data_IF_066838376220
#
_entry.id   IF_066838376220
#
_cell.length_a   1.000
_cell.length_b   1.000
_cell.length_c   1.000
_cell.angle_alpha   90.00
_cell.angle_beta   90.00
_cell.angle_gamma   90.00
#
_symmetry.space_group_name_H-M   'P 1'
#
loop_
_entity.id
_entity.type
_entity.pdbx_description
1 polymer ?
#
# COMPACT_ATOMS: atom_id res chain seq x y z
N UNK A 1 -11.37 -9.15 -19.16
CA UNK A 1 -11.10 -10.19 -18.37
C UNK A 1 -9.91 -10.80 -17.86
N UNK A 2 -9.03 -10.39 -17.39
CA UNK A 2 -7.93 -10.98 -17.21
C UNK A 2 -8.05 -12.09 -16.50
N UNK A 3 -7.63 -13.56 -17.14
CA UNK A 3 -7.92 -14.64 -16.53
C UNK A 3 -6.89 -14.49 -14.92
N UNK A 4 -7.62 -14.77 -13.71
CA UNK A 4 -6.48 -14.96 -12.62
C UNK A 4 -5.52 -15.83 -12.48
N UNK A 5 -4.40 -15.62 -12.51
CA UNK A 5 -3.22 -16.86 -12.83
C UNK A 5 -3.14 -17.61 -11.37
N UNK A 6 -3.19 -18.61 -11.97
CA UNK A 6 -3.15 -19.70 -10.50
C UNK A 6 -2.10 -19.45 -9.21
N UNK A 7 -2.41 -19.53 -8.25
CA UNK A 7 -1.98 -19.36 -7.41
C UNK A 7 -1.09 -17.35 -6.78
N UNK A 8 -2.40 -16.60 -6.89
CA UNK A 8 -2.81 -14.96 -6.76
C UNK A 8 -3.16 -15.04 -5.23
N UNK A 9 -2.60 -14.36 -4.84
CA UNK A 9 -2.30 -14.17 -3.27
C UNK A 9 -3.67 -13.53 -2.78
N UNK A 10 -4.00 -12.11 -3.67
CA UNK A 10 -5.46 -11.83 -3.48
C UNK A 10 -6.53 -11.65 -3.97
N UNK A 11 -7.08 -13.48 -4.44
CA UNK A 11 -7.64 -14.06 -5.01
C UNK A 11 -9.40 -13.54 -4.79
N UNK A 12 -9.18 -12.66 -3.89
CA UNK A 12 -10.53 -12.20 -3.57
C UNK A 12 -10.36 -10.86 -4.37
N UNK A 13 -9.97 -10.03 -4.70
CA UNK A 13 -9.53 -8.99 -4.97
C UNK A 13 -10.32 -8.81 -6.47
N UNK A 14 -11.31 -7.71 -6.23
CA UNK A 14 -12.41 -7.54 -7.87
C UNK A 14 -12.47 -6.60 -8.06
N UNK A 15 -12.19 -5.78 -9.06
CA UNK A 15 -12.22 -4.21 -9.42
C UNK A 15 -13.54 -3.84 -9.22
N UNK A 16 -14.92 -4.70 -9.67
CA UNK A 16 -15.98 -4.07 -9.36
C UNK A 16 -16.29 -3.68 -8.27
N UNK A 17 -15.85 -4.59 -7.05
CA UNK A 17 -16.16 -4.41 -5.91
C UNK A 17 -14.98 -3.22 -5.49
N UNK A 18 -13.98 -3.42 -5.37
CA UNK A 18 -12.76 -2.82 -4.74
C UNK A 18 -11.86 -1.48 -5.49
N UNK A 19 -12.67 -0.77 -6.76
CA UNK A 19 -11.78 -0.21 -7.55
C UNK A 19 -13.39 0.90 -7.91
N UNK A 20 -12.77 1.90 -7.58
CA UNK A 20 -14.11 3.49 -7.66
C UNK A 20 -13.41 4.67 -8.45
N UNK A 21 -13.96 4.71 -9.15
CA UNK A 21 -13.59 6.54 -9.50
C UNK A 21 -14.00 7.66 -8.28
N UNK A 22 -12.68 8.08 -8.09
CA UNK A 22 -12.63 8.95 -7.07
C UNK A 22 -13.69 9.84 -6.96
N UNK A 23 -14.46 10.05 -8.02
CA UNK A 23 -15.72 11.36 -8.50
C UNK A 23 -16.82 10.60 -7.12
N UNK A 24 -17.00 8.94 -7.28
CA UNK A 24 -17.74 8.33 -6.69
C UNK A 24 -17.93 8.30 -5.11
N UNK A 25 -17.14 8.65 -4.47
CA UNK A 25 -17.11 8.53 -2.89
C UNK A 25 -15.91 10.12 -2.40
N UNK A 26 -15.36 10.64 -3.58
CA UNK A 26 -14.59 12.32 -2.74
C UNK A 26 -15.18 12.67 -1.70
N UNK A 27 -16.69 12.66 -1.57
CA UNK A 27 -17.75 13.58 -1.02
C UNK A 27 -17.87 12.52 0.81
N UNK A 28 -17.44 11.36 0.66
CA UNK A 28 -17.31 10.67 2.10
C UNK A 28 -15.92 10.64 2.58
N UNK A 29 -14.90 11.36 1.72
CA UNK A 29 -13.59 11.38 2.30
C UNK A 29 -13.49 12.44 3.88
N UNK A 30 -12.98 12.09 5.35
CA UNK A 30 -13.15 12.44 6.32
C UNK A 30 -11.76 13.30 6.42
N UNK A 31 -11.73 14.58 6.25
CA UNK A 31 -10.82 16.01 6.21
C UNK A 31 -10.12 15.56 7.21
N UNK A 32 -8.55 15.30 7.11
CA UNK A 32 -7.20 15.50 8.03
C UNK A 32 -7.22 14.05 8.45
N UNK A 33 -8.10 12.70 8.63
CA UNK A 33 -7.23 11.39 8.38
C UNK A 33 -7.05 10.59 7.31
N UNK A 34 -5.71 11.01 6.93
CA UNK A 34 -4.82 10.81 6.00
C UNK A 34 -3.80 10.49 6.37
N UNK A 35 -2.99 9.04 5.63
CA UNK A 35 -1.80 8.79 5.79
C UNK A 35 -0.94 8.40 4.16
N UNK A 36 0.27 8.51 4.16
CA UNK A 36 1.16 7.80 3.11
C UNK A 36 1.83 6.87 3.88
N UNK A 37 2.21 5.83 3.36
CA UNK A 37 2.70 4.71 3.21
C UNK A 37 3.89 4.11 1.93
N UNK A 38 4.86 3.96 2.26
CA UNK A 38 5.92 4.11 1.03
C UNK A 38 6.34 2.68 1.68
N UNK A 39 6.56 1.76 -0.40
CA UNK A 39 7.83 0.94 -0.19
C UNK A 39 8.90 1.68 -1.39
N UNK A 40 9.67 1.93 -0.31
CA UNK A 40 11.02 2.17 -1.27
C UNK A 40 11.93 1.72 -1.28
N UNK A 41 12.41 1.32 -2.44
CA UNK A 41 13.66 1.26 -3.92
C UNK A 41 14.75 2.09 -4.26
N UNK A 42 15.86 1.71 -3.66
CA UNK A 42 17.19 2.43 -4.67
C UNK A 42 17.06 1.70 -6.00
N UNK A 43 17.24 0.43 -6.33
CA UNK A 43 17.22 -0.02 -7.55
C UNK A 43 15.60 -0.45 -8.22
N UNK A 44 15.21 -0.99 -7.21
CA UNK A 44 13.78 -1.31 -7.74
C UNK A 44 12.52 -0.11 -7.69
N UNK A 45 11.28 -0.26 -7.44
CA UNK A 45 10.53 0.82 -7.45
C UNK A 45 10.36 1.40 -6.03
N UNK A 46 9.89 2.97 -6.05
CA UNK A 46 9.84 3.40 -5.13
C UNK A 46 7.91 3.96 -5.37
N UNK A 47 7.40 3.72 -4.56
CA UNK A 47 5.98 4.14 -4.65
C UNK A 47 5.51 4.59 -3.07
N UNK A 48 4.65 5.42 -3.17
CA UNK A 48 4.06 6.24 -2.07
C UNK A 48 2.32 6.18 -2.54
N UNK A 49 1.86 5.84 -1.22
CA UNK A 49 0.35 5.63 -1.37
C UNK A 49 -0.60 6.50 -0.23
N UNK A 50 -1.33 7.61 -0.88
CA UNK A 50 -2.11 8.02 -0.12
C UNK A 50 -3.54 7.84 0.34
N UNK A 51 -3.42 7.13 1.45
CA UNK A 51 -4.88 7.06 1.98
C UNK A 51 -5.81 7.74 2.87
N UNK A 52 -7.18 7.58 2.36
CA UNK A 52 -8.17 8.35 3.24
C UNK A 52 -9.12 7.83 3.88
N UNK A 53 -9.72 7.69 5.22
CA UNK A 53 -10.92 7.31 5.46
C UNK A 53 -11.83 8.09 5.00
N UNK A 54 -12.70 7.08 4.86
CA UNK A 54 -14.33 7.83 4.48
C UNK A 54 -15.25 7.58 6.04
N UNK A 55 -16.28 8.54 5.87
CA UNK A 55 -17.71 8.52 6.88
C UNK A 55 -18.19 6.91 6.73
N UNK A 56 -18.38 6.21 5.88
CA UNK A 56 -18.53 4.97 5.24
C UNK A 56 -17.81 3.79 6.19
N UNK A 57 -16.92 4.28 6.93
CA UNK A 57 -15.60 3.52 7.57
C UNK A 57 -14.51 2.56 6.82
N UNK A 58 -14.77 2.84 5.37
CA UNK A 58 -13.66 2.69 4.17
C UNK A 58 -12.39 3.40 4.19
N UNK A 59 -11.06 2.48 4.16
CA UNK A 59 -9.89 2.82 3.41
C UNK A 59 -9.79 3.06 1.93
N UNK A 60 -10.06 4.39 1.53
CA UNK A 60 -9.62 4.71 0.36
C UNK A 60 -7.96 4.81 0.10
N UNK A 61 -7.35 4.10 -1.27
CA UNK A 61 -6.20 4.59 -1.52
C UNK A 61 -6.54 5.56 -2.67
N UNK A 62 -6.19 7.00 -2.09
CA UNK A 62 -7.01 8.21 -3.61
C UNK A 62 -5.76 8.51 -4.93
N UNK A 63 -4.65 8.29 -4.28
CA UNK A 63 -3.62 8.83 -4.86
C UNK A 63 -2.38 7.81 -5.08
N UNK A 64 -1.95 7.27 -6.01
CA UNK A 64 -0.05 6.57 -6.28
C UNK A 64 0.80 7.72 -6.80
N UNK A 65 1.92 7.31 -6.20
CA UNK A 65 3.01 7.52 -6.63
C UNK A 65 4.03 6.76 -7.09
N UNK A 66 4.45 5.97 -8.42
CA UNK A 66 5.12 4.85 -9.22
C UNK A 66 6.33 5.57 -9.49
N UNK A 67 7.57 5.27 -9.44
CA UNK A 67 8.58 5.26 -9.84
C UNK A 67 9.57 4.43 -9.95
N UNK A 68 9.80 3.67 -10.90
CA UNK A 68 11.22 2.92 -11.15
C UNK A 68 12.27 3.42 -11.71
N UNK A 69 13.42 3.05 -11.08
CA UNK A 69 14.55 4.13 -11.56
C UNK A 69 15.33 3.13 -12.61
N UNK A 70 15.26 1.54 -12.10
CA UNK A 70 15.35 0.59 -13.38
C UNK A 70 14.81 1.35 -15.46
N UNK A 71 13.71 1.70 -14.85
CA UNK A 71 12.75 1.63 -16.15
C UNK A 71 12.98 2.95 -16.96
N UNK A 72 13.32 4.05 -15.97
CA UNK A 72 13.55 4.96 -16.07
C UNK A 72 15.29 5.59 -16.31
N UNK A 73 15.58 4.45 -16.13
CA UNK A 73 17.72 4.60 -16.54
C UNK A 73 18.22 5.60 -15.44
N UNK A 74 17.74 6.02 -14.34
CA UNK A 74 18.00 6.97 -13.69
C UNK A 74 17.47 6.90 -12.04
N UNK A 75 18.46 6.41 -11.07
CA UNK A 75 17.94 6.52 -9.37
C UNK A 75 17.92 7.70 -8.90
N UNK A 76 16.99 7.81 -8.24
CA UNK A 76 17.14 9.15 -7.48
C UNK A 76 17.54 8.88 -6.11
N UNK A 77 17.88 10.09 -5.39
CA UNK A 77 18.42 10.32 -4.02
C UNK A 77 17.26 10.06 -2.70
N UNK A 78 17.42 10.26 -1.81
CA UNK A 78 16.94 10.45 -0.65
C UNK A 78 16.26 11.76 -0.38
N UNK A 79 16.80 12.69 -0.87
CA UNK A 79 16.19 14.07 -1.02
C UNK A 79 15.45 14.69 -2.22
N UNK A 80 15.84 13.79 -3.47
CA UNK A 80 14.89 13.93 -4.76
C UNK A 80 13.46 13.41 -4.51
N UNK A 81 13.72 11.79 -3.83
CA UNK A 81 12.27 11.18 -3.46
C UNK A 81 11.27 12.46 -2.29
N UNK A 82 12.24 12.63 -1.56
CA UNK A 82 11.54 13.78 -0.58
C UNK A 82 10.38 15.01 -1.24
N UNK A 83 11.68 15.32 -2.11
CA UNK A 83 10.81 16.62 -2.99
C UNK A 83 9.98 15.93 -3.56
N UNK A 84 10.08 15.35 -4.85
CA UNK A 84 8.97 14.38 -4.84
C UNK A 84 7.64 14.19 -4.36
N UNK A 85 7.81 13.58 -3.01
CA UNK A 85 6.71 13.71 -2.18
C UNK A 85 5.83 14.62 -2.26
N UNK A 86 6.55 15.78 -1.84
CA UNK A 86 5.91 17.39 -1.25
C UNK A 86 5.83 17.50 -2.29
N UNK A 87 6.32 17.68 -3.45
CA UNK A 87 5.56 17.92 -4.53
C UNK A 87 3.88 17.12 -4.75
N UNK A 88 4.37 16.00 -5.01
CA UNK A 88 2.78 14.90 -4.80
C UNK A 88 1.31 15.12 -3.89
N UNK A 89 2.06 15.51 -3.00
CA UNK A 89 1.17 15.72 -1.36
C UNK A 89 0.43 17.07 -1.84
N UNK A 90 0.85 18.29 -2.71
CA UNK A 90 0.14 19.71 -3.43
C UNK A 90 -0.27 20.04 -1.77
N UNK A 91 0.24 20.01 -0.74
CA UNK A 91 -0.04 20.91 0.52
C UNK A 91 -1.10 19.75 0.84
N UNK A 92 -1.45 18.74 0.37
CA UNK A 92 -2.59 17.88 1.32
C UNK A 92 -1.90 17.62 2.67
N UNK A 93 -2.50 17.84 3.73
CA UNK A 93 -2.05 17.71 4.99
C UNK A 93 -2.34 16.35 5.26
N UNK A 94 -1.33 15.34 6.07
CA UNK A 94 -0.89 14.00 6.34
C UNK A 94 -0.98 13.86 7.96
N UNK A 95 -1.18 12.66 8.26
CA UNK A 95 -1.11 12.16 10.41
C UNK A 95 0.32 11.81 9.99
N UNK A 96 0.88 10.47 8.91
CA UNK A 96 1.94 10.17 9.26
C UNK A 96 2.53 9.61 7.72
N UNK A 97 4.00 8.99 7.41
CA UNK A 97 4.56 8.17 6.59
C UNK A 97 4.62 7.60 7.23
N UNK A 98 4.32 5.93 6.97
CA UNK A 98 4.49 4.87 7.26
C UNK A 98 5.96 4.25 6.39
N UNK A 99 6.87 3.64 6.84
CA UNK A 99 8.33 3.22 5.91
C UNK A 99 8.62 1.98 6.44
N UNK A 100 8.89 1.59 4.91
CA UNK A 100 9.78 0.05 5.83
C UNK A 100 10.92 0.66 6.74
N UNK A 101 11.08 0.01 7.93
CA UNK A 101 12.35 0.06 8.70
C UNK A 101 13.59 0.10 8.18
N UNK A 102 13.60 -0.92 7.29
CA UNK A 102 14.90 -0.87 6.05
C UNK A 102 15.63 0.13 5.60
N UNK A 103 14.42 0.96 5.25
CA UNK A 103 14.83 2.77 4.32
C UNK A 103 15.22 3.69 5.79
N UNK A 104 16.44 2.97 6.73
CA UNK A 104 17.06 3.86 7.64
C UNK A 104 17.23 6.08 7.04
N UNK A 105 17.90 5.78 6.08
CA UNK A 105 18.20 6.75 5.58
C UNK A 105 17.01 7.98 4.81
N UNK A 106 16.16 7.39 3.98
CA UNK A 106 15.11 8.16 3.65
C UNK A 106 14.23 8.36 4.59
N UNK A 107 14.01 7.65 6.05
CA UNK A 107 13.13 7.82 7.48
C UNK A 107 13.72 9.17 7.81
N UNK A 108 15.00 9.04 8.11
CA UNK A 108 16.13 10.16 8.14
C UNK A 108 15.82 11.60 7.57
N UNK A 109 15.84 11.68 6.41
CA UNK A 109 15.53 12.53 5.21
C UNK A 109 13.92 12.93 5.65
N UNK A 110 12.80 12.21 6.02
CA UNK A 110 11.70 12.76 5.69
C UNK A 110 11.67 13.49 7.31
N UNK A 111 12.17 13.06 8.42
CA UNK A 111 11.85 13.37 9.50
C UNK A 111 12.86 14.90 9.79
N UNK A 112 13.82 15.05 8.98
CA UNK A 112 14.51 16.13 9.13
C UNK A 112 13.34 17.49 8.24
N UNK A 113 13.15 16.60 7.06
CA UNK A 113 11.93 17.90 6.46
C UNK A 113 10.66 17.80 7.27
N UNK A 114 10.48 17.68 8.84
CA UNK A 114 9.44 17.78 9.38
C UNK A 114 8.37 16.73 9.45
N UNK A 115 8.49 15.67 8.68
CA UNK A 115 6.94 15.10 8.65
C UNK A 115 7.05 13.94 9.84
N UNK A 116 5.68 13.41 10.13
CA UNK A 116 5.80 11.90 11.56
C UNK A 116 6.13 11.14 10.51
N UNK A 117 7.28 9.90 10.71
CA UNK A 117 7.43 8.32 10.16
C UNK A 117 7.12 7.49 11.12
N UNK A 118 6.44 6.71 10.28
CA UNK A 118 5.86 5.63 11.29
C UNK A 118 7.03 4.50 10.86
N UNK A 119 7.86 3.89 11.16
CA UNK A 119 8.47 2.37 10.83
C UNK A 119 7.10 1.26 10.46
N UNK A 120 7.53 0.52 9.58
CA UNK A 120 5.79 -0.22 9.17
C UNK A 120 5.98 -1.67 9.93
N UNK A 121 5.34 -1.88 10.84
CA UNK A 121 5.19 -3.65 10.86
C UNK A 121 5.05 -3.89 9.51
N UNK A 122 6.12 -4.89 9.38
CA UNK A 122 6.88 -5.85 8.42
C UNK A 122 6.04 -7.59 8.11
N UNK A 123 6.08 -7.29 9.00
CA UNK A 123 5.19 -9.10 8.63
C UNK A 123 4.91 -9.25 7.73
N UNK A 124 4.86 -10.26 6.87
CA UNK A 124 4.14 -10.74 5.34
C UNK A 124 3.18 -11.24 5.56
N UNK A 125 3.16 -12.33 6.21
CA UNK A 125 2.08 -13.30 5.92
C UNK A 125 0.64 -12.64 6.85
N UNK A 126 1.12 -11.98 8.26
CA UNK A 126 -0.21 -11.74 8.77
C UNK A 126 -0.60 -10.24 8.36
N UNK A 127 0.16 -9.63 7.18
CA UNK A 127 0.25 -8.30 6.76
C UNK A 127 -0.62 -8.57 5.66
N UNK A 128 -0.60 -9.91 4.65
CA UNK A 128 -1.22 -10.60 3.90
C UNK A 128 -2.75 -10.72 4.43
N UNK A 129 -2.82 -11.36 5.14
CA UNK A 129 -3.70 -11.54 5.65
C UNK A 129 -5.21 -10.96 6.08
N UNK A 130 -4.21 -9.82 7.03
CA UNK A 130 -4.79 -8.60 7.39
C UNK A 130 -6.08 -7.35 6.07
N UNK A 131 -4.68 -7.53 4.85
CA UNK A 131 -5.54 -7.33 3.76
C UNK A 131 -6.10 -7.73 3.11
N UNK A 132 -6.26 -9.35 3.03
CA UNK A 132 -7.36 -10.24 2.56
C UNK A 132 -8.64 -9.90 3.16
N UNK A 133 -8.28 -9.77 4.53
CA UNK A 133 -10.10 -9.54 5.48
C UNK A 133 -10.65 -8.35 4.92
N UNK A 134 -9.75 -7.68 5.14
CA UNK A 134 -10.14 -6.11 4.72
C UNK A 134 -10.81 -5.88 2.93
N UNK A 135 -10.11 -6.38 2.26
CA UNK A 135 -10.71 -6.73 1.06
C UNK A 135 -12.35 -7.85 0.82
N UNK A 136 -12.14 -8.52 1.17
CA UNK A 136 -13.72 -9.28 1.89
C UNK A 136 -14.59 -8.90 2.44
N UNK A 137 -14.11 -7.91 3.49
CA UNK A 137 -15.46 -7.21 3.59
C UNK A 137 -15.26 -5.75 3.09
N UNK A 138 -14.95 -5.68 2.08
CA UNK A 138 -14.80 -4.47 1.57
C UNK A 138 -14.40 -3.17 2.19
N UNK A 139 -13.87 -2.99 3.49
CA UNK A 139 -13.11 -2.07 3.86
C UNK A 139 -11.95 -1.29 3.51
N UNK A 140 -11.19 -2.10 2.37
CA UNK A 140 -10.03 -1.43 1.59
C UNK A 140 -10.68 -1.15 -0.12
N UNK A 141 -10.79 0.22 -0.59
CA UNK A 141 -10.82 0.22 -1.62
C UNK A 141 -9.52 1.26 -2.64
N UNK A 142 -9.21 1.02 -4.28
CA UNK A 142 -8.67 1.93 -4.76
C UNK A 142 -9.22 3.14 -5.70
N UNK A 143 -8.95 4.31 -5.83
CA UNK A 143 -9.37 5.15 -6.95
C UNK A 143 -8.74 4.29 -8.31
N UNK A 144 -9.38 4.40 -8.94
CA UNK A 144 -9.44 3.86 -10.10
C UNK A 144 -8.13 4.85 -10.60
N UNK A 145 -7.40 5.50 -10.78
CA UNK A 145 -6.24 6.13 -11.40
C UNK A 145 -4.92 5.59 -10.81
N UNK A 146 -4.69 4.49 -9.50
CA UNK A 146 -4.12 4.19 -8.97
C UNK A 146 -3.53 2.59 -9.51
N UNK A 147 -3.27 2.82 -10.70
CA UNK A 147 -3.81 1.92 -11.92
C UNK A 147 -2.44 0.84 -11.92
N UNK A 148 -0.82 1.26 -11.36
CA UNK A 148 0.20 0.21 -11.22
C UNK A 148 -0.49 -0.52 -9.84
N UNK A 149 -1.27 -0.04 -9.19
CA UNK A 149 -1.28 -0.61 -7.70
C UNK A 149 -2.61 -1.73 -7.97
N UNK A 150 -3.61 -1.29 -9.05
CA UNK A 150 -4.68 -2.29 -9.60
C UNK A 150 -3.91 -3.59 -10.03
N UNK A 151 -2.61 -3.21 -11.18
CA UNK A 151 -2.19 -4.12 -11.98
C UNK A 151 -1.27 -5.28 -10.80
N UNK A 152 -0.68 -4.49 -10.19
CA UNK A 152 0.25 -5.83 -8.95
C UNK A 152 -0.84 -6.70 -7.91
N UNK A 153 -1.65 -5.80 -8.07
CA UNK A 153 -2.94 -6.41 -7.05
C UNK A 153 -3.37 -7.84 -7.90
N UNK A 154 -3.47 -8.23 -9.13
CA UNK A 154 -4.04 -9.04 -10.26
C UNK A 154 -3.37 -10.07 -9.91
N UNK A 155 -1.78 -9.72 -9.93
CA UNK A 155 -0.97 -10.27 -10.64
C UNK A 155 0.37 -10.58 -9.40
N UNK A 156 0.41 -10.53 -8.27
CA UNK A 156 0.66 -10.71 -7.20
C UNK A 156 0.68 -12.26 -6.79
N UNK A 157 1.92 -13.14 -6.60
CA UNK A 157 1.37 -14.39 -6.80
C UNK A 157 2.46 -15.65 -5.90
N UNK A 158 2.00 -16.75 -5.34
CA UNK A 158 3.13 -17.42 -4.43
C UNK A 158 4.28 -17.68 -4.97
N UNK A 159 4.95 -17.87 -4.55
CA UNK A 159 6.34 -18.84 -5.05
C UNK A 159 5.97 -19.82 -5.10
N UNK A 160 6.10 -21.00 -6.19
CA UNK A 160 5.81 -22.37 -6.09
C UNK A 160 7.01 -22.87 -5.74
N UNK A 161 8.28 -22.34 -5.70
CA UNK A 161 9.58 -23.58 -5.34
C UNK A 161 10.05 -23.18 -3.60
N UNK A 162 8.78 -21.98 -3.28
CA UNK A 162 8.71 -21.73 -1.69
C UNK A 162 7.49 -22.60 -0.88
N UNK A 163 6.31 -22.73 -1.61
CA UNK A 163 4.93 -23.78 -1.42
C UNK A 163 5.65 -25.07 -1.64
N UNK A 164 6.56 -25.83 -2.58
CA UNK A 164 7.16 -26.97 -2.70
C UNK A 164 7.94 -27.42 -1.66
N UNK A 165 8.60 -26.52 -0.58
CA UNK A 165 9.11 -26.13 0.62
C UNK A 165 8.19 -26.50 1.98
N UNK A 166 7.27 -26.28 1.50
CA UNK A 166 6.44 -26.00 2.52
C UNK A 166 6.41 -23.94 3.11
N UNK A 167 6.84 -23.37 2.04
CA UNK A 167 7.19 -22.04 2.81
C UNK A 167 6.07 -21.67 1.75
N UNK A 168 5.04 -20.51 2.76
CA UNK A 168 4.57 -19.42 2.46
C UNK A 168 4.95 -18.31 2.08
N UNK A 169 5.52 -18.25 0.91
CA UNK A 169 6.47 -16.66 0.45
C UNK A 169 5.67 -15.93 -0.51
N UNK A 170 5.82 -15.22 -1.23
CA UNK A 170 5.38 -14.24 -2.22
C UNK A 170 6.68 -14.23 -3.10
N UNK A 171 5.51 -14.02 -4.60
CA UNK A 171 7.62 -13.72 -5.60
C UNK A 171 7.84 -12.40 -5.28
N UNK A 172 8.88 -11.99 -4.96
CA UNK A 172 9.65 -10.59 -5.18
C UNK A 172 10.08 -10.15 -6.20
N UNK A 173 8.83 -9.98 -6.90
CA UNK A 173 8.58 -9.07 -8.43
C UNK A 173 7.11 -8.46 -8.34
N UNK A 174 7.18 -7.53 -8.57
CA UNK A 174 6.02 -6.14 -9.13
C UNK A 174 4.95 -6.46 -7.66
N UNK A 175 5.77 -6.27 -7.11
CA UNK A 175 4.68 -6.44 -5.11
C UNK A 175 5.00 -5.30 -4.49
N UNK A 176 5.36 -4.29 -4.87
CA UNK A 176 6.24 -2.51 -4.19
C UNK A 176 5.16 -2.10 -3.92
N UNK A 177 3.83 -1.92 -4.91
CA UNK A 177 2.73 -1.34 -4.07
C UNK A 177 1.75 -2.00 -3.12
N UNK A 178 1.81 -3.74 -3.10
CA UNK A 178 1.49 -4.95 -2.69
C UNK A 178 2.08 -4.50 -1.09
N UNK A 179 3.39 -4.20 -0.74
CA UNK A 179 3.82 -4.21 0.04
C UNK A 179 3.24 -2.82 0.60
N UNK A 180 3.52 -1.77 0.09
CA UNK A 180 3.29 -0.06 0.61
C UNK A 180 1.60 -0.84 1.23
N UNK A 181 0.83 -1.07 0.31
CA UNK A 181 -0.66 -1.71 0.73
C UNK A 181 -0.62 -2.00 2.54
N UNK A 182 0.51 -3.66 2.32
CA UNK A 182 0.66 -4.54 3.12
C UNK A 182 1.00 -3.20 4.68
N UNK A 183 1.95 -2.36 4.42
CA UNK A 183 2.87 -1.47 5.62
C UNK A 183 1.26 -0.70 6.20
N UNK A 184 0.46 0.04 5.14
CA UNK A 184 -0.21 0.77 5.60
C UNK A 184 -1.28 -0.41 6.99
N UNK A 185 -2.24 -0.95 6.18
CA UNK A 185 -3.08 -2.27 6.49
C UNK A 185 -1.97 -3.05 8.23
N UNK A 186 -0.87 -2.95 7.78
CA UNK A 186 -0.87 -3.62 9.37
C UNK A 186 0.04 -2.76 10.21
N UNK A 187 0.28 -1.24 9.86
CA UNK A 187 0.96 -0.28 11.11
C UNK A 187 -0.04 0.37 11.40
N UNK A 188 -1.52 1.16 10.89
CA UNK A 188 -1.98 1.85 11.19
C UNK A 188 -3.77 0.68 11.70
N UNK A 189 -3.69 -0.27 10.99
CA UNK A 189 -5.53 -1.26 10.83
C UNK A 189 -5.27 -2.40 11.84
N UNK A 190 -4.15 -2.50 11.78
CA UNK A 190 -3.79 -4.12 12.83
C UNK A 190 -4.41 -4.21 13.87
N UNK A 191 -4.79 -3.10 14.61
CA UNK A 191 -4.94 -3.21 16.00
C UNK A 191 -6.48 -3.16 15.71
N UNK A 192 -6.73 -2.75 15.04
CA UNK A 192 -8.70 -2.79 14.63
C UNK A 192 -9.07 -3.69 13.68
N UNK A 193 -8.21 -4.79 13.34
CA UNK A 193 -8.97 -5.69 12.91
C UNK A 193 -8.69 -6.95 13.50
N UNK A 194 -7.65 -7.06 14.72
CA UNK A 194 -7.37 -7.66 15.68
C UNK A 194 -9.03 -8.02 16.20
N UNK A 195 -9.43 -6.46 17.11
CA UNK A 195 -10.56 -6.11 17.60
C UNK A 195 -11.97 -6.96 16.85
N UNK A 196 -11.75 -7.05 15.75
CA UNK A 196 -13.00 -7.07 14.75
C UNK A 196 -13.37 -9.02 14.53
N UNK A 197 -11.48 -9.92 14.54
CA UNK A 197 -11.87 -11.30 15.09
C UNK A 197 -12.01 -11.37 15.98
N UNK A 198 -12.44 -10.94 17.14
CA UNK A 198 -12.93 -11.16 18.42
C UNK A 198 -14.13 -10.63 18.77
N UNK A 199 -15.13 -10.00 17.85
CA UNK A 199 -16.37 -9.77 17.96
C UNK A 199 -16.97 -10.61 16.78
N UNK A 200 -16.07 -11.60 16.03
CA UNK A 200 -16.54 -12.74 15.24
C UNK A 200 -16.66 -14.12 15.10
N UNK A 201 -15.93 -14.47 16.59
CA UNK A 201 -15.80 -15.88 17.11
C UNK A 201 -17.11 -15.75 17.80
#
# INVERSE_FOLDING_TARGET
LWAAAEGVIYDMFDEARHVRDIKDFFQLLINGNRYVSCDYGTQNATVFLLWNKGRDGVWYCIREYYYSGRDKGRQKTDSEYADDLKKWLDGTKIKAIIVDPSAASFIAELRKRGYKVLKANNDVLDGIRLVGMLLNLELLKFASSCTETIKEFASYIWDEKALERGEDKPVKQHDHSCDAVRYFVSTVLGSRVARLREISR
#
